data_IF_308121606943
#
_entry.id   IF_308121606943
#
_cell.length_a   1.000
_cell.length_b   1.000
_cell.length_c   1.000
_cell.angle_alpha   90.00
_cell.angle_beta   90.00
_cell.angle_gamma   90.00
#
_symmetry.space_group_name_H-M   'P 1'
#
loop_
_entity.id
_entity.type
_entity.pdbx_description
1 polymer ?
#
# COMPACT_ATOMS: atom_id res chain seq x y z
N UNK A 1 0.35 18.43 1.70
CA UNK A 1 -0.47 17.33 1.63
C UNK A 1 -1.68 17.22 2.28
N UNK A 2 -1.82 16.97 3.87
CA UNK A 2 -3.40 17.35 4.66
C UNK A 2 -3.33 18.66 5.04
N UNK A 3 -2.79 19.58 4.78
CA UNK A 3 -3.00 21.14 4.86
C UNK A 3 -3.70 21.77 3.79
N UNK A 4 -3.96 20.96 2.67
CA UNK A 4 -4.87 21.37 1.55
C UNK A 4 -4.26 21.90 0.48
N UNK A 5 -2.55 22.09 0.80
CA UNK A 5 -2.04 22.97 -0.23
C UNK A 5 -1.10 22.69 -1.40
N UNK A 6 -1.76 20.90 -1.96
CA UNK A 6 -1.59 20.14 -3.20
C UNK A 6 -0.02 20.64 -3.72
N UNK A 7 0.82 20.19 -2.77
CA UNK A 7 2.41 20.42 -3.61
C UNK A 7 2.81 19.38 -4.44
N UNK A 8 3.57 19.53 -5.67
CA UNK A 8 4.27 18.96 -6.48
C UNK A 8 5.16 18.21 -5.63
N UNK A 9 5.49 16.83 -5.26
CA UNK A 9 6.27 16.40 -4.63
C UNK A 9 7.17 15.53 -5.77
N UNK A 10 8.52 15.61 -5.74
CA UNK A 10 9.81 14.36 -6.23
C UNK A 10 9.34 13.07 -5.62
N UNK A 11 10.33 12.21 -6.30
CA UNK A 11 10.26 10.54 -5.16
C UNK A 11 10.67 10.80 -4.22
N UNK A 12 11.87 11.69 -4.11
CA UNK A 12 12.87 11.79 -2.80
C UNK A 12 11.86 12.63 -1.86
N UNK A 13 11.44 13.39 -2.09
CA UNK A 13 10.45 14.00 -1.20
C UNK A 13 9.44 13.46 -0.34
N UNK A 14 8.72 12.13 -0.76
CA UNK A 14 7.90 11.24 -0.82
C UNK A 14 7.83 10.11 0.46
N UNK A 15 9.01 9.31 0.04
CA UNK A 15 9.84 8.34 0.68
C UNK A 15 11.02 8.42 0.91
N UNK A 16 11.43 7.84 2.40
CA UNK A 16 12.48 7.23 2.53
C UNK A 16 12.96 5.61 2.38
N UNK A 17 14.04 5.53 1.97
CA UNK A 17 14.47 4.04 2.48
C UNK A 17 15.31 3.27 3.37
N UNK A 18 14.81 2.20 3.73
CA UNK A 18 15.80 2.38 5.07
C UNK A 18 16.07 0.40 4.98
N UNK A 19 17.76 0.22 5.05
CA UNK A 19 18.01 -1.23 4.51
C UNK A 19 18.73 -1.54 5.85
N UNK A 20 18.23 -2.76 6.07
CA UNK A 20 19.04 -3.82 7.31
C UNK A 20 19.82 -5.09 7.00
N UNK A 21 20.84 -4.58 7.05
CA UNK A 21 21.78 -6.12 6.17
C UNK A 21 22.71 -6.76 7.50
N UNK A 22 22.56 -8.01 6.76
CA UNK A 22 23.51 -9.14 7.44
C UNK A 22 24.87 -9.05 6.76
N UNK A 23 26.09 -8.00 7.16
CA UNK A 23 27.47 -8.55 6.31
C UNK A 23 27.87 -9.87 6.31
N UNK A 24 28.42 -10.46 5.31
CA UNK A 24 29.17 -11.96 5.68
C UNK A 24 30.33 -11.16 6.33
N UNK A 25 31.33 -12.52 6.71
CA UNK A 25 32.61 -11.93 7.32
C UNK A 25 33.49 -11.85 6.78
N UNK A 26 34.28 -10.40 7.00
CA UNK A 26 35.28 -9.75 6.62
C UNK A 26 34.50 -8.85 5.53
N UNK A 27 33.40 -9.01 4.42
CA UNK A 27 32.84 -8.23 4.28
C UNK A 27 33.66 -6.98 4.24
N UNK A 28 33.39 -5.84 3.30
CA UNK A 28 33.68 -4.31 2.91
C UNK A 28 32.22 -4.05 3.03
N UNK A 29 31.93 -3.48 3.77
CA UNK A 29 30.34 -2.61 4.25
C UNK A 29 30.46 -1.48 3.73
N UNK A 30 31.56 -0.24 3.25
CA UNK A 30 31.34 0.64 2.62
C UNK A 30 31.03 0.59 1.14
N UNK A 31 31.47 -0.62 0.85
CA UNK A 31 31.56 -1.08 -0.66
C UNK A 31 29.66 -1.57 -0.37
N UNK A 32 29.25 -2.14 -0.08
CA UNK A 32 28.51 -2.80 -0.13
C UNK A 32 27.26 -1.77 0.17
N UNK A 33 27.45 -0.54 1.14
CA UNK A 33 26.30 0.38 1.49
C UNK A 33 26.35 1.18 0.10
N UNK A 34 27.75 1.58 -0.57
CA UNK A 34 27.64 2.42 -1.50
C UNK A 34 26.74 2.02 -2.67
N UNK A 35 26.97 0.30 -3.08
CA UNK A 35 26.31 -0.33 -4.03
C UNK A 35 24.63 -0.43 -3.82
N UNK A 36 24.15 -0.77 -2.34
CA UNK A 36 22.72 -0.35 -2.12
C UNK A 36 22.26 1.41 -2.75
N UNK A 37 23.22 2.29 -1.96
CA UNK A 37 22.33 3.53 -2.17
C UNK A 37 22.55 4.08 -3.52
N UNK A 38 23.62 3.71 -4.41
CA UNK A 38 23.73 3.74 -5.78
C UNK A 38 23.03 3.18 -7.06
N UNK A 39 22.54 1.89 -6.31
CA UNK A 39 21.25 0.96 -7.56
C UNK A 39 20.76 1.87 -7.94
N UNK A 40 20.67 1.94 -9.09
CA UNK A 40 19.65 2.42 -10.62
C UNK A 40 18.25 1.65 -9.99
N UNK A 41 16.82 2.42 -10.19
CA UNK A 41 15.45 1.87 -9.66
C UNK A 41 15.49 1.59 -8.72
N UNK A 42 15.92 1.42 -7.82
CA UNK A 42 15.55 0.85 -6.18
C UNK A 42 15.68 1.99 -5.48
N UNK A 43 17.35 2.08 -5.42
CA UNK A 43 17.48 3.40 -4.38
C UNK A 43 18.14 4.85 -4.67
N UNK A 44 18.43 4.93 -5.74
CA UNK A 44 19.45 5.68 -6.14
C UNK A 44 18.41 7.26 -6.03
N UNK A 45 17.21 7.27 -6.10
CA UNK A 45 16.28 8.07 -5.82
C UNK A 45 15.75 8.57 -5.09
N UNK A 46 16.03 7.68 -3.81
CA UNK A 46 15.71 7.99 -2.40
C UNK A 46 16.89 8.50 -1.45
N UNK A 47 16.27 8.92 -0.67
CA UNK A 47 16.69 9.20 0.52
C UNK A 47 17.20 7.73 1.23
N UNK A 48 18.68 7.12 1.19
CA UNK A 48 18.56 5.66 1.43
C UNK A 48 19.69 5.77 3.06
N UNK A 49 19.01 4.95 4.07
CA UNK A 49 19.91 4.45 4.89
C UNK A 49 20.21 2.91 5.40
N UNK A 50 21.48 2.92 5.51
CA UNK A 50 21.78 1.12 5.26
C UNK A 50 22.72 0.80 7.08
N UNK A 51 21.74 0.10 7.70
CA UNK A 51 22.14 -0.08 8.97
C UNK A 51 22.76 -1.80 8.81
N UNK A 52 24.03 -1.94 9.40
CA UNK A 52 24.71 -3.36 9.46
C UNK A 52 24.38 -3.74 10.85
N UNK A 53 23.35 -5.19 10.78
CA UNK A 53 23.29 -5.68 12.52
C UNK A 53 23.60 -7.45 12.31
N UNK A 54 23.84 -8.34 13.34
CA UNK A 54 23.30 -9.53 13.41
C UNK A 54 22.45 -10.08 12.56
N UNK A 55 22.79 -11.56 12.30
CA UNK A 55 21.52 -12.14 12.15
C UNK A 55 20.11 -12.28 13.09
N UNK A 56 21.02 -12.28 14.15
CA UNK A 56 19.67 -12.57 15.70
C UNK A 56 18.64 -10.96 15.34
N UNK A 57 19.46 -10.29 15.38
CA UNK A 57 18.81 -8.96 15.58
C UNK A 57 17.72 -8.33 14.42
N UNK A 58 18.00 -9.04 13.06
CA UNK A 58 17.60 -8.99 12.04
C UNK A 58 16.04 -10.18 12.33
N UNK A 59 15.77 -11.46 12.73
CA UNK A 59 15.17 -11.99 12.59
C UNK A 59 14.47 -11.92 13.74
N UNK A 60 14.52 -10.98 14.83
CA UNK A 60 13.93 -11.00 16.27
C UNK A 60 13.26 -9.59 15.96
N UNK A 61 13.65 -8.54 15.15
CA UNK A 61 13.48 -7.61 14.97
C UNK A 61 12.41 -6.91 13.70
N UNK A 62 13.01 -7.54 12.63
CA UNK A 62 12.39 -7.20 11.00
C UNK A 62 12.08 -8.71 10.27
N UNK A 63 11.57 -9.76 11.29
CA UNK A 63 10.87 -10.86 10.94
C UNK A 63 9.55 -10.62 10.72
N UNK A 64 8.81 -9.45 10.87
CA UNK A 64 7.47 -9.62 10.56
C UNK A 64 7.15 -9.08 8.82
N UNK A 65 5.91 -9.29 8.41
CA UNK A 65 5.77 -8.32 6.90
C UNK A 65 4.59 -7.29 7.31
N UNK A 66 4.99 -6.55 7.60
CA UNK A 66 4.23 -5.03 7.92
C UNK A 66 4.46 -4.51 6.79
N UNK A 67 2.94 -3.94 6.74
CA UNK A 67 2.85 -2.71 5.29
C UNK A 67 1.62 -1.99 5.93
N UNK A 68 1.48 -0.43 5.09
CA UNK A 68 0.32 -0.18 4.93
C UNK A 68 1.02 1.13 4.20
N UNK A 69 -0.44 2.37 4.14
CA UNK A 69 0.05 3.55 2.95
C UNK A 69 -1.13 4.35 2.92
N UNK A 70 -1.35 5.56 2.26
CA UNK A 70 -2.20 6.26 2.16
C UNK A 70 -2.50 6.54 1.00
N UNK A 71 -3.87 6.63 0.31
CA UNK A 71 -4.33 7.32 -0.80
C UNK A 71 -5.20 8.55 -0.46
N UNK A 72 -4.90 9.41 -1.23
CA UNK A 72 -5.13 11.25 -0.56
C UNK A 72 -5.83 11.68 -2.07
N UNK A 73 -6.69 12.40 -1.45
CA UNK A 73 -7.27 13.73 -2.74
C UNK A 73 -7.35 14.66 -1.88
N UNK A 74 -6.77 16.07 -2.10
CA UNK A 74 -7.09 17.20 -1.83
C UNK A 74 -7.72 17.97 -2.92
N UNK A 75 -9.21 18.94 -2.90
CA UNK A 75 -9.75 19.24 -3.78
C UNK A 75 -10.25 20.99 -3.58
N UNK A 76 -11.10 21.37 -4.42
CA UNK A 76 -11.81 22.01 -4.08
C UNK A 76 -13.35 22.57 -4.60
N UNK A 77 -14.35 22.69 -3.82
CA UNK A 77 -15.43 23.20 -4.53
C UNK A 77 -16.02 24.79 -4.71
N UNK A 78 -17.30 25.08 -5.11
CA UNK A 78 -18.05 26.35 -4.41
C UNK A 78 -17.31 26.97 -6.34
N UNK A 79 -18.61 27.98 -6.41
CA UNK A 79 -18.17 29.34 -7.35
C UNK A 79 -16.80 29.88 -7.74
N UNK A 80 -16.41 30.03 -6.58
CA UNK A 80 -14.62 30.38 -6.20
C UNK A 80 -14.06 29.53 -6.06
N UNK A 81 -14.04 28.07 -6.05
CA UNK A 81 -13.55 27.19 -5.00
C UNK A 81 -12.98 27.66 -3.73
N UNK A 82 -13.45 28.24 -2.70
CA UNK A 82 -13.36 28.79 -1.68
C UNK A 82 -13.37 27.54 -0.79
N UNK A 83 -14.07 26.41 -0.72
CA UNK A 83 -14.64 25.51 -0.27
C UNK A 83 -12.95 24.46 -0.15
N UNK A 84 -12.91 23.93 0.88
CA UNK A 84 -11.55 22.96 0.74
C UNK A 84 -12.06 21.67 1.04
N UNK A 85 -11.72 20.55 0.17
CA UNK A 85 -12.57 18.74 0.66
C UNK A 85 -11.45 18.03 0.30
N UNK A 86 -11.33 17.08 1.40
CA UNK A 86 -10.55 16.31 1.66
C UNK A 86 -10.58 14.50 2.00
N UNK A 87 -10.12 13.95 0.78
CA UNK A 87 -10.50 12.64 1.01
C UNK A 87 -9.05 11.67 1.10
N UNK A 88 -9.64 10.98 2.50
CA UNK A 88 -7.94 10.07 2.75
C UNK A 88 -8.29 8.61 2.87
N UNK A 89 -7.66 7.77 2.53
CA UNK A 89 -7.60 6.02 2.75
C UNK A 89 -6.59 5.80 3.13
N UNK A 90 -6.34 5.32 3.85
CA UNK A 90 -5.43 4.78 4.44
C UNK A 90 -5.49 3.21 5.64
N UNK A 91 -4.23 2.38 5.04
CA UNK A 91 -4.23 1.12 5.51
C UNK A 91 -2.86 1.02 6.65
N UNK A 92 -3.15 0.08 7.58
CA UNK A 92 -2.17 -0.28 8.55
C UNK A 92 -2.23 -1.54 8.71
N UNK A 93 -0.97 -2.04 8.33
CA UNK A 93 -1.48 -3.63 8.48
C UNK A 93 -0.10 -4.32 9.24
N UNK A 94 -0.24 -5.22 10.35
CA UNK A 94 0.79 -5.71 10.76
C UNK A 94 1.47 -6.71 9.86
N UNK A 95 0.50 -7.75 8.71
CA UNK A 95 0.86 -8.57 7.60
C UNK A 95 -0.13 -8.53 6.57
N UNK A 96 1.03 -7.96 5.64
CA UNK A 96 0.36 -7.17 4.39
C UNK A 96 -0.08 -8.44 3.13
N UNK A 97 0.74 -9.89 3.52
CA UNK A 97 0.03 -11.09 2.78
C UNK A 97 -1.29 -11.32 3.12
N UNK A 98 -1.59 -11.29 4.10
CA UNK A 98 -2.93 -11.91 4.97
C UNK A 98 -3.88 -10.84 4.60
N UNK A 99 -3.46 -9.61 4.56
CA UNK A 99 -4.57 -8.79 4.14
C UNK A 99 -4.83 -8.81 2.87
N UNK A 100 -3.89 -9.32 2.19
CA UNK A 100 -3.90 -9.41 0.28
C UNK A 100 -5.03 -10.69 0.18
N UNK A 101 -4.54 -11.96 1.17
CA UNK A 101 -5.39 -12.49 1.01
C UNK A 101 -6.95 -12.94 1.59
N UNK A 102 -7.13 -11.56 2.17
CA UNK A 102 -8.69 -11.30 2.78
C UNK A 102 -9.24 -10.97 1.51
N UNK A 103 -8.41 -9.76 0.72
CA UNK A 103 -9.30 -9.13 -0.51
C UNK A 103 -9.25 -10.36 -1.82
N UNK A 104 -8.09 -10.90 -1.95
CA UNK A 104 -8.49 -12.06 -3.06
C UNK A 104 -9.64 -12.81 -2.56
N UNK A 105 -10.26 -13.39 -1.22
CA UNK A 105 -11.29 -14.08 -0.80
C UNK A 105 -12.14 -13.62 -1.06
N UNK A 106 -12.42 -12.25 -0.76
CA UNK A 106 -13.76 -11.38 -1.00
C UNK A 106 -14.32 -11.22 -2.48
N UNK A 107 -12.96 -10.61 -3.26
CA UNK A 107 -13.14 -11.14 -4.62
C UNK A 107 -13.53 -12.09 -5.33
N UNK A 108 -13.19 -13.51 -5.14
CA UNK A 108 -13.03 -14.18 -5.33
C UNK A 108 -14.90 -14.80 -5.14
N UNK A 109 -15.53 -14.29 -4.44
CA UNK A 109 -16.79 -14.32 -3.78
C UNK A 109 -17.66 -13.70 -5.11
N UNK A 110 -16.99 -12.37 -5.37
CA UNK A 110 -17.70 -11.69 -6.06
C UNK A 110 -18.19 -12.02 -7.94
N UNK A 111 -16.54 -12.67 -8.18
CA UNK A 111 -16.00 -13.41 -9.01
C UNK A 111 -17.63 -14.93 -9.28
N UNK A 112 -17.20 -15.39 -8.48
CA UNK A 112 -18.78 -16.56 -8.98
C UNK A 112 -19.70 -16.42 -9.21
N UNK A 113 -20.52 -14.89 -8.27
CA UNK A 113 -21.43 -14.32 -8.42
C UNK A 113 -21.82 -13.75 -9.38
N UNK A 114 -20.93 -13.19 -10.18
CA UNK A 114 -21.01 -12.45 -11.57
C UNK A 114 -21.09 -13.60 -12.80
N UNK A 115 -20.25 -14.93 -12.50
CA UNK A 115 -20.20 -15.62 -13.38
C UNK A 115 -21.50 -16.59 -13.67
N UNK A 116 -22.49 -17.07 -12.10
CA UNK A 116 -23.22 -17.43 -12.35
C UNK A 116 -24.49 -16.23 -12.60
N UNK A 117 -24.50 -15.15 -13.16
CA UNK A 117 -24.97 -14.52 -13.72
C UNK A 117 -24.95 -14.09 -14.93
N UNK A 118 -24.08 -15.00 -15.65
CA UNK A 118 -23.50 -15.29 -17.20
C UNK A 118 -22.44 -14.03 -17.52
N UNK A 119 -21.82 -13.55 -16.48
CA UNK A 119 -21.21 -12.63 -16.73
C UNK A 119 -19.88 -13.34 -16.95
N UNK A 120 -18.33 -13.27 -18.38
CA UNK A 120 -17.32 -13.44 -18.26
C UNK A 120 -16.56 -12.67 -19.07
N UNK A 121 -14.77 -12.76 -19.19
CA UNK A 121 -14.24 -11.82 -19.67
C UNK A 121 -13.41 -11.18 -18.43
N UNK A 122 -12.37 -10.57 -18.32
CA UNK A 122 -11.65 -10.19 -17.27
C UNK A 122 -12.02 -8.61 -17.38
N UNK A 123 -12.19 -8.66 -15.50
CA UNK A 123 -12.52 -7.30 -14.85
C UNK A 123 -11.08 -7.42 -14.14
N UNK A 124 -11.43 -5.81 -13.38
CA UNK A 124 -10.61 -5.18 -12.49
C UNK A 124 -11.75 -4.60 -11.57
N UNK A 125 -11.13 -4.35 -10.26
CA UNK A 125 -11.66 -4.01 -9.04
C UNK A 125 -12.59 -2.47 -9.24
N UNK A 126 -12.86 -2.08 -10.39
CA UNK A 126 -13.16 -1.08 -10.99
C UNK A 126 -14.34 -1.64 -11.84
N UNK A 127 -14.47 -2.33 -11.77
CA UNK A 127 -16.01 -3.12 -12.42
C UNK A 127 -16.89 -3.88 -11.74
N UNK A 128 -16.09 -4.28 -10.46
CA UNK A 128 -16.95 -5.05 -9.38
C UNK A 128 -17.42 -4.16 -8.16
N UNK A 129 -18.71 -4.86 -8.36
CA UNK A 129 -19.70 -3.41 -7.34
C UNK A 129 -19.18 -3.89 -5.96
N UNK A 130 -19.27 -3.00 -4.57
CA UNK A 130 -18.71 -3.60 -3.37
C UNK A 130 -19.64 -4.83 -2.73
N UNK A 131 -21.31 -4.48 -3.16
CA UNK A 131 -22.24 -5.44 -2.56
C UNK A 131 -21.48 -6.92 -3.01
N UNK A 132 -20.95 -6.77 -4.08
CA UNK A 132 -20.74 -8.82 -4.64
C UNK A 132 -19.86 -9.10 -4.05
N UNK A 133 -18.68 -8.27 -3.12
CA UNK A 133 -17.82 -8.83 -2.25
C UNK A 133 -18.12 -9.37 -1.05
N UNK A 134 -19.35 -9.09 -0.30
CA UNK A 134 -19.87 -9.34 1.35
C UNK A 134 -21.33 -10.69 0.71
N UNK A 135 -20.68 -11.45 1.84
CA UNK A 135 -21.28 -12.90 1.81
C UNK A 135 -23.24 -12.48 1.73
N UNK A 136 -23.84 -11.07 2.94
CA UNK A 136 -24.90 -11.09 2.78
C UNK A 136 -25.68 -10.92 1.68
N UNK A 137 -26.90 -10.82 1.97
CA UNK A 137 -28.54 -10.75 0.96
C UNK A 137 -28.01 -9.36 0.80
N UNK A 138 -28.62 -8.56 -0.59
CA UNK A 138 -28.74 -7.06 -0.70
C UNK A 138 -29.71 -6.11 0.08
N UNK A 139 -30.84 -7.26 1.23
CA UNK A 139 -31.47 -6.57 2.02
C UNK A 139 -30.82 -6.42 3.09
N UNK A 140 -30.55 -7.55 3.43
CA UNK A 140 -29.24 -7.05 5.16
C UNK A 140 -28.33 -6.08 4.83
N UNK A 141 -27.62 -5.95 3.64
CA UNK A 141 -26.67 -4.70 3.24
C UNK A 141 -27.23 -3.21 3.53
N UNK A 142 -28.63 -3.36 3.04
CA UNK A 142 -29.27 -1.77 3.02
C UNK A 142 -29.53 -1.63 4.21
N UNK A 143 -30.00 -2.98 5.29
CA UNK A 143 -30.95 -3.10 6.62
C UNK A 143 -29.59 -2.55 7.53
N UNK A 144 -28.26 -3.04 6.97
CA UNK A 144 -27.04 -2.80 8.33
C UNK A 144 -26.18 -1.77 7.84
N UNK A 145 -26.05 -1.26 6.73
CA UNK A 145 -24.83 -0.32 6.40
C UNK A 145 -25.31 0.72 5.38
N UNK A 146 -26.57 0.56 4.91
CA UNK A 146 -26.79 1.94 4.29
C UNK A 146 -28.37 2.72 5.48
#
# INVERSE_FOLDING_TARGET
MRSGANPALTTRQKHMRECFVVAEEGADRARIEQAIITMPHYFADYDTTVHFLSEEELLRDHGGLPHGGFVFRGGRTGRQEQNRALLEFKLTLDSNPEFTACVLTAFARAAFRLGRAGQAGCKTVFDIPPAALSPLSPEELRRQLL
#
